data_IF_450438268773
#
_entry.id   IF_450438268773
#
_cell.length_a   1.000
_cell.length_b   1.000
_cell.length_c   1.000
_cell.angle_alpha   90.00
_cell.angle_beta   90.00
_cell.angle_gamma   90.00
#
_symmetry.space_group_name_H-M   'P 1'
#
loop_
_entity.id
_entity.type
_entity.pdbx_description
1 polymer ?
#
# COMPACT_ATOMS: atom_id res chain seq x y z
N UNK A 1 23.70 8.39 4.41
CA UNK A 1 23.37 7.80 3.91
C UNK A 1 21.96 7.65 3.46
N UNK A 2 21.45 7.29 3.38
CA UNK A 2 20.86 7.17 2.75
C UNK A 2 19.55 6.68 4.11
N UNK A 3 18.61 7.48 4.20
CA UNK A 3 17.69 6.80 5.35
C UNK A 3 17.29 5.89 4.45
N UNK A 4 17.58 4.94 5.58
CA UNK A 4 17.15 3.39 5.32
C UNK A 4 15.17 3.54 5.46
N UNK A 5 14.52 3.97 5.19
CA UNK A 5 13.05 4.27 5.40
C UNK A 5 12.37 2.52 5.15
N UNK A 6 11.41 1.84 6.02
CA UNK A 6 11.10 1.20 5.62
C UNK A 6 9.29 1.93 5.27
N UNK A 7 8.82 1.14 3.93
CA UNK A 7 7.50 1.10 3.87
C UNK A 7 6.42 0.21 3.77
N UNK A 8 5.67 0.28 4.96
CA UNK A 8 4.60 -0.42 5.52
C UNK A 8 2.93 -0.61 5.29
N UNK A 9 2.24 -1.55 4.81
CA UNK A 9 0.92 -1.30 4.93
C UNK A 9 0.37 -1.82 5.87
N UNK A 10 -0.61 -0.92 6.86
CA UNK A 10 -1.39 -1.53 7.83
C UNK A 10 -2.61 -1.63 7.75
N UNK A 11 -3.42 -2.93 7.98
CA UNK A 11 -4.88 -2.68 7.98
C UNK A 11 -4.92 -3.72 8.90
N UNK A 12 -5.26 -2.84 10.87
CA UNK A 12 -5.54 -4.31 11.23
C UNK A 12 -6.82 -4.94 11.06
N UNK A 13 -6.90 -5.56 11.60
CA UNK A 13 -5.83 -6.82 12.15
C UNK A 13 -4.92 -7.90 11.75
N UNK A 14 -5.15 -7.70 10.48
CA UNK A 14 -3.65 -8.03 9.47
C UNK A 14 -2.57 -7.60 10.20
N UNK A 15 -1.65 -8.64 9.75
CA UNK A 15 -0.48 -8.24 9.89
C UNK A 15 0.17 -7.18 8.80
N UNK A 16 1.36 -6.23 9.52
CA UNK A 16 1.59 -5.17 8.58
C UNK A 16 2.18 -6.15 7.35
N UNK A 17 2.68 -5.29 6.00
CA UNK A 17 2.84 -6.00 4.95
C UNK A 17 4.23 -5.35 4.51
N UNK A 18 5.16 -5.49 4.13
CA UNK A 18 6.40 -4.49 3.52
C UNK A 18 6.41 -4.34 2.08
N UNK A 19 6.41 -2.96 1.65
CA UNK A 19 6.78 -2.89 0.46
C UNK A 19 8.11 -2.89 0.17
N UNK A 20 8.74 -3.90 -0.55
CA UNK A 20 10.20 -3.56 -1.16
C UNK A 20 10.54 -2.45 -2.19
N UNK A 21 11.52 -2.27 -1.32
CA UNK A 21 12.10 -1.08 -2.39
C UNK A 21 12.26 -1.27 -3.66
N UNK A 22 12.28 -2.14 -3.90
CA UNK A 22 12.00 -2.53 -5.54
C UNK A 22 11.49 -2.63 -6.50
N UNK A 23 10.62 -3.31 -5.47
CA UNK A 23 9.21 -3.86 -5.46
C UNK A 23 7.74 -3.35 -5.97
N UNK A 24 6.37 -4.92 -5.28
CA UNK A 24 5.65 -4.13 -5.20
C UNK A 24 5.14 -5.16 -4.33
N UNK A 25 3.91 -4.47 -4.23
CA UNK A 25 3.04 -5.29 -3.28
C UNK A 25 1.41 -5.59 -3.72
N UNK A 26 0.71 -6.06 -3.94
CA UNK A 26 -0.67 -6.32 -4.90
C UNK A 26 -1.48 -6.26 -3.30
N UNK A 27 -2.71 -5.89 -3.58
CA UNK A 27 -3.79 -5.46 -2.95
C UNK A 27 -4.95 -6.27 -3.51
N UNK A 28 -5.60 -7.04 -2.52
CA UNK A 28 -6.77 -7.34 -3.44
C UNK A 28 -7.55 -8.52 -2.52
N UNK A 29 -8.50 -9.22 -2.79
CA UNK A 29 -9.41 -10.44 -2.08
C UNK A 29 -8.64 -11.64 -2.56
N UNK A 30 -7.87 -11.74 -3.70
CA UNK A 30 -7.27 -13.13 -4.12
C UNK A 30 -6.40 -13.11 -3.14
N UNK A 31 -6.29 -14.78 -2.67
CA UNK A 31 -5.34 -15.20 -1.65
C UNK A 31 -4.46 -14.96 -2.12
N UNK A 32 -3.71 -14.75 -3.41
CA UNK A 32 -2.47 -14.45 -4.40
C UNK A 32 -1.58 -12.99 -3.93
N UNK A 33 -2.84 -12.08 -3.33
CA UNK A 33 -2.22 -10.85 -3.25
C UNK A 33 -1.39 -10.77 -2.12
N UNK A 34 -0.22 -10.28 -1.90
CA UNK A 34 0.87 -9.80 -1.07
C UNK A 34 -0.18 -9.18 0.15
N UNK A 35 -1.00 -8.32 -0.82
CA UNK A 35 -1.70 -8.42 0.69
C UNK A 35 -3.73 -8.29 0.73
N UNK A 36 -3.89 -9.28 1.48
CA UNK A 36 -5.10 -10.29 1.10
C UNK A 36 -6.49 -9.47 2.16
N UNK A 37 -6.89 -8.80 1.35
CA UNK A 37 -8.18 -8.47 2.54
C UNK A 37 -9.33 -9.19 2.04
N UNK A 38 -9.84 -9.11 3.15
CA UNK A 38 -11.53 -9.72 3.58
C UNK A 38 -12.46 -8.65 3.43
N UNK A 39 -12.61 -8.59 2.17
CA UNK A 39 -14.10 -7.67 1.88
C UNK A 39 -15.07 -8.04 0.94
N UNK A 40 -15.72 -8.09 0.48
CA UNK A 40 -16.24 -8.76 -1.06
C UNK A 40 -16.54 -7.97 -1.64
N UNK A 41 -16.07 -6.32 -1.36
CA UNK A 41 -16.09 -5.37 -2.16
C UNK A 41 -14.88 -4.85 -3.02
N UNK A 42 -14.04 -5.87 -2.83
CA UNK A 42 -12.71 -5.79 -3.43
C UNK A 42 -12.42 -6.48 -4.66
N UNK A 43 -11.63 -6.47 -5.73
CA UNK A 43 -11.55 -6.75 -6.54
C UNK A 43 -10.46 -8.26 -6.64
N UNK A 44 -10.51 -9.12 -7.12
CA UNK A 44 -9.61 -9.89 -7.12
C UNK A 44 -8.38 -9.81 -6.90
N UNK A 45 -7.18 -8.41 -8.00
CA UNK A 45 -6.37 -8.44 -7.91
C UNK A 45 -6.49 -6.48 -8.03
N UNK A 46 -6.80 -6.24 -6.98
CA UNK A 46 -7.54 -4.59 -6.87
C UNK A 46 -6.41 -3.72 -7.37
N UNK A 47 -5.24 -3.48 -6.75
CA UNK A 47 -4.48 -2.38 -6.67
C UNK A 47 -3.60 -2.59 -6.00
N UNK A 48 -2.25 -1.74 -6.56
CA UNK A 48 -0.53 -2.24 -6.56
C UNK A 48 0.18 -0.96 -6.18
N UNK A 49 1.14 -1.40 -4.47
CA UNK A 49 2.00 -0.01 -4.12
C UNK A 49 3.28 -0.45 -4.33
N UNK A 50 3.80 0.08 -5.28
CA UNK A 50 4.67 -0.25 -5.51
C UNK A 50 6.07 0.82 -5.53
N UNK A 51 7.66 0.79 -5.64
CA UNK A 51 8.44 1.94 -5.99
C UNK A 51 8.85 2.08 -7.24
N UNK A 52 8.92 3.34 -6.99
CA UNK A 52 9.59 3.89 -8.83
C UNK A 52 10.73 4.83 -8.10
N UNK A 53 11.98 4.85 -8.73
CA UNK A 53 12.88 5.98 -8.49
C UNK A 53 12.97 6.27 -7.10
N UNK A 54 12.67 5.69 -5.94
CA UNK A 54 12.78 6.32 -4.78
C UNK A 54 11.63 6.53 -4.03
N UNK A 55 10.43 6.60 -5.12
CA UNK A 55 9.55 6.87 -4.51
C UNK A 55 7.96 5.90 -4.47
N UNK A 56 6.99 6.04 -3.71
CA UNK A 56 6.34 4.92 -3.40
C UNK A 56 4.70 5.49 -4.42
N UNK A 57 4.47 4.52 -4.88
CA UNK A 57 3.05 5.14 -5.78
C UNK A 57 2.03 3.78 -5.25
N UNK A 58 0.93 4.01 -5.86
CA UNK A 58 -0.01 2.93 -5.59
C UNK A 58 -1.27 3.53 -6.84
N UNK A 59 -1.56 2.54 -7.51
CA UNK A 59 -2.33 2.37 -8.64
C UNK A 59 -3.78 1.18 -8.87
N UNK A 60 -4.67 1.43 -9.76
CA UNK A 60 -5.78 0.66 -8.92
C UNK A 60 -5.56 -0.30 -10.69
N UNK A 61 -5.91 -1.51 -10.42
CA UNK A 61 -5.65 -2.91 -11.27
C UNK A 61 -6.57 -3.17 -11.61
N UNK A 62 -6.82 -1.65 -12.44
CA UNK A 62 -8.80 -2.22 -13.08
C UNK A 62 -9.91 -3.07 -12.26
N UNK A 63 -9.87 -2.64 -11.14
CA UNK A 63 -10.87 -2.79 -10.32
C UNK A 63 -12.23 -2.64 -10.61
N UNK A 64 -13.49 -3.41 -9.98
CA UNK A 64 -14.62 -3.11 -10.36
C UNK A 64 -15.48 -1.91 -9.40
N UNK A 65 -14.57 -1.32 -8.20
CA UNK A 65 -14.84 -0.07 -7.37
C UNK A 65 -14.07 0.94 -7.33
N UNK A 66 -12.77 0.72 -7.74
CA UNK A 66 -11.57 2.09 -8.20
C UNK A 66 -10.77 2.03 -6.70
N UNK A 67 -9.90 2.54 -6.54
CA UNK A 67 -8.68 2.55 -5.24
C UNK A 67 -8.70 4.34 -5.43
N UNK A 68 -9.25 4.62 -4.05
CA UNK A 68 -9.08 5.66 -3.54
C UNK A 68 -8.04 5.96 -2.49
N UNK A 69 -7.43 7.08 -2.51
CA UNK A 69 -6.16 7.81 -1.61
C UNK A 69 -6.95 8.37 -0.80
N UNK A 70 -7.19 8.77 0.21
CA UNK A 70 -7.55 9.75 1.47
C UNK A 70 -9.08 10.11 0.55
N UNK A 71 -9.35 9.50 0.55
CA UNK A 71 -10.98 9.54 -0.07
C UNK A 71 -11.33 10.00 -1.59
N UNK A 72 -10.43 10.20 -2.11
CA UNK A 72 -9.98 10.64 -3.46
C UNK A 72 -9.97 9.17 -4.42
N UNK A 73 -10.74 9.52 -5.51
CA UNK A 73 -10.76 8.22 -6.55
C UNK A 73 -9.30 8.67 -7.37
N UNK A 74 -8.40 7.70 -7.50
CA UNK A 74 -7.30 7.88 -8.06
C UNK A 74 -7.55 7.41 -10.01
N UNK A 75 -7.03 8.61 -11.02
CA UNK A 75 -7.48 7.82 -12.02
C UNK A 75 -6.37 7.53 -12.82
N UNK A 76 -5.08 7.50 -11.66
CA UNK A 76 -3.83 7.03 -12.42
C UNK A 76 -2.85 6.31 -11.12
N UNK A 77 -1.79 6.37 -11.70
CA UNK A 77 -1.09 6.32 -10.47
C UNK A 77 -0.60 7.55 -9.65
N UNK A 78 -0.23 7.20 -8.37
CA UNK A 78 -0.78 8.55 -7.31
C UNK A 78 -0.01 7.95 -6.15
N UNK A 79 1.21 9.17 -6.09
CA UNK A 79 2.26 9.28 -4.87
C UNK A 79 1.47 9.02 -3.73
N UNK A 80 2.24 8.45 -2.76
CA UNK A 80 1.65 7.80 -1.29
C UNK A 80 3.06 8.58 -0.81
N UNK A 81 2.11 9.18 0.40
CA UNK A 81 2.79 10.22 1.47
C UNK A 81 2.60 8.94 2.85
N UNK A 82 3.76 9.33 3.38
CA UNK A 82 3.05 8.79 5.07
C UNK A 82 1.65 8.74 5.49
N UNK A 83 1.42 8.11 5.55
CA UNK A 83 0.01 8.18 6.44
C UNK A 83 -1.28 8.21 5.78
N UNK A 84 -0.88 7.95 4.33
CA UNK A 84 -2.03 8.14 3.26
C UNK A 84 -2.69 7.00 3.73
N UNK A 85 -3.89 7.01 3.40
CA UNK A 85 -5.27 6.17 3.83
C UNK A 85 -5.67 4.86 2.22
N UNK A 86 -5.19 4.12 1.87
CA UNK A 86 -5.75 3.69 0.79
C UNK A 86 -6.49 2.82 0.92
N UNK A 87 -7.65 2.60 0.26
CA UNK A 87 -9.00 2.34 0.14
C UNK A 87 -9.97 1.36 -0.87
N UNK A 88 -9.42 0.31 -0.68
CA UNK A 88 -10.26 -1.04 -1.69
C UNK A 88 -11.22 -1.28 -1.18
N UNK A 89 -12.48 -0.83 -2.39
CA UNK A 89 -13.72 -1.58 -1.07
C UNK A 89 -13.86 -1.13 0.43
N UNK A 90 -14.40 -2.13 1.20
CA UNK A 90 -14.41 -1.80 2.69
C UNK A 90 -13.13 -1.49 3.46
N UNK A 91 -11.94 -1.82 2.47
CA UNK A 91 -11.03 -2.30 3.50
C UNK A 91 -9.79 -1.03 2.77
N UNK A 92 -9.49 -0.57 4.43
CA UNK A 92 -8.40 0.47 4.43
C UNK A 92 -7.24 0.42 4.94
N UNK A 93 -6.35 0.19 4.47
CA UNK A 93 -4.79 0.39 4.30
C UNK A 93 -4.28 1.44 4.45
N UNK A 94 -3.42 1.95 5.87
CA UNK A 94 -2.69 3.21 5.79
C UNK A 94 -1.22 3.03 5.45
N UNK A 95 -0.40 3.53 4.53
CA UNK A 95 0.61 4.35 4.37
C UNK A 95 1.43 4.22 4.96
N UNK A 96 2.77 3.90 5.51
CA UNK A 96 3.75 3.80 6.35
C UNK A 96 5.04 4.08 6.34
N UNK A 97 5.94 4.91 6.09
CA UNK A 97 7.58 4.81 6.63
C UNK A 97 7.76 4.93 8.11
N UNK A 98 8.78 3.55 8.13
CA UNK A 98 9.22 3.78 9.41
C UNK A 98 11.28 3.68 9.14
N UNK A 99 11.65 4.54 10.07
CA UNK A 99 12.77 4.52 9.88
C UNK A 99 13.73 3.46 10.48
N UNK A 100 14.26 3.09 10.19
CA UNK A 100 15.55 2.60 10.68
C UNK A 100 15.61 2.55 12.39
N UNK A 101 15.91 1.86 12.94
CA UNK A 101 16.14 2.16 14.07
C UNK A 101 17.53 2.12 14.59
N UNK A 102 18.53 1.76 13.29
CA UNK A 102 19.92 1.69 14.03
C UNK A 102 20.19 2.27 14.40
N UNK A 103 20.37 3.61 13.77
CA UNK A 103 20.60 5.00 14.16
C UNK A 103 20.37 5.09 15.13
N UNK A 104 19.09 5.39 15.70
CA UNK A 104 18.20 6.22 16.51
C UNK A 104 18.24 5.51 17.70
N UNK A 105 19.20 4.70 17.91
CA UNK A 105 19.19 4.40 19.05
C UNK A 105 20.21 4.25 19.53
N UNK A 106 20.72 5.27 19.84
CA UNK A 106 21.70 5.73 20.26
C UNK A 106 21.95 6.04 21.03
#
# INVERSE_FOLDING_TARGET
MSADRTALLFCPPLAPVEVPRNGRVSIGRGRDCDFAVCTDDASRRHAEVYADDGLFLVRDLMSRNGTFVNGELIGGPRRLEPGDRIAVGSAASTFCLVQSSLDGFL
#
